data_IF_951002940643
#
_entry.id   IF_951002940643
#
_cell.length_a   1.000
_cell.length_b   1.000
_cell.length_c   1.000
_cell.angle_alpha   90.00
_cell.angle_beta   90.00
_cell.angle_gamma   90.00
#
_symmetry.space_group_name_H-M   'P 1'
#
loop_
_entity.id
_entity.type
_entity.pdbx_description
1 polymer ?
#
# COMPACT_ATOMS: atom_id res chain seq x y z
N UNK A 1 -22.20 -24.81 -16.32
CA UNK A 1 -20.62 -24.91 -15.53
C UNK A 1 -19.71 -24.06 -16.20
N UNK A 2 -19.39 -23.53 -17.14
CA UNK A 2 -18.85 -22.66 -17.51
C UNK A 2 -18.50 -20.92 -16.83
N UNK A 3 -20.20 -20.60 -16.20
CA UNK A 3 -20.31 -19.78 -15.42
C UNK A 3 -19.54 -20.03 -13.58
N UNK A 4 -19.80 -20.65 -13.84
CA UNK A 4 -18.64 -21.27 -12.59
C UNK A 4 -17.25 -20.68 -12.19
N UNK A 5 -16.93 -21.38 -13.37
CA UNK A 5 -15.57 -21.63 -13.46
C UNK A 5 -14.84 -20.21 -14.15
N UNK A 6 -15.54 -19.41 -14.47
CA UNK A 6 -15.34 -18.08 -14.79
C UNK A 6 -15.32 -17.01 -13.54
N UNK A 7 -16.43 -17.23 -12.60
CA UNK A 7 -16.68 -16.76 -11.28
C UNK A 7 -15.51 -17.24 -10.28
N UNK A 8 -15.10 -18.34 -10.11
CA UNK A 8 -14.07 -18.52 -9.80
C UNK A 8 -12.39 -18.21 -9.51
N UNK A 9 -12.18 -18.42 -11.36
CA UNK A 9 -10.77 -17.49 -11.93
C UNK A 9 -10.85 -16.22 -11.25
N UNK A 10 -11.94 -15.64 -11.38
CA UNK A 10 -11.96 -14.18 -11.41
C UNK A 10 -11.87 -13.92 -9.54
N UNK A 11 -12.63 -14.72 -8.78
CA UNK A 11 -12.38 -14.43 -7.20
C UNK A 11 -11.02 -15.14 -6.74
N UNK A 12 -10.27 -15.76 -7.80
CA UNK A 12 -8.95 -16.36 -7.47
C UNK A 12 -7.88 -15.24 -7.14
N UNK A 13 -7.87 -15.03 -8.96
CA UNK A 13 -7.29 -13.71 -9.16
C UNK A 13 -6.88 -12.22 -8.62
N UNK A 14 -8.62 -12.14 -7.67
CA UNK A 14 -8.47 -10.94 -7.41
C UNK A 14 -7.72 -11.12 -5.49
N UNK A 15 -7.91 -12.25 -5.52
CA UNK A 15 -7.36 -12.76 -4.02
C UNK A 15 -5.92 -12.52 -4.12
N UNK A 16 -5.38 -13.34 -5.27
CA UNK A 16 -4.02 -13.29 -5.16
C UNK A 16 -3.33 -11.94 -5.69
N UNK A 17 -4.12 -11.17 -6.33
CA UNK A 17 -3.34 -9.75 -6.23
C UNK A 17 -3.58 -8.92 -5.05
N UNK A 18 -4.50 -9.01 -4.40
CA UNK A 18 -4.53 -8.34 -3.03
C UNK A 18 -3.32 -9.03 -1.48
N UNK A 19 -3.22 -10.30 -2.21
CA UNK A 19 -1.96 -10.68 -1.08
C UNK A 19 -0.96 -10.91 -2.09
N UNK A 20 -0.44 -10.20 -2.84
CA UNK A 20 0.54 -9.78 -3.56
C UNK A 20 1.66 -8.97 -2.61
N UNK A 21 2.78 -9.50 -1.48
CA UNK A 21 3.69 -8.84 -0.92
C UNK A 21 3.95 -7.61 -1.87
N UNK A 22 3.82 -6.03 -1.69
CA UNK A 22 4.56 -5.29 -1.80
C UNK A 22 5.71 -5.41 -1.41
N UNK A 23 7.02 -5.55 -2.01
CA UNK A 23 8.33 -5.83 -1.93
C UNK A 23 8.90 -4.10 -1.67
N UNK A 24 8.30 -4.36 -0.53
CA UNK A 24 8.97 -2.95 0.18
C UNK A 24 10.42 -3.44 0.75
N UNK A 25 11.05 -2.87 0.08
CA UNK A 25 12.70 -2.51 0.02
C UNK A 25 13.19 -3.77 0.68
N UNK A 26 14.46 -4.12 -0.17
CA UNK A 26 15.54 -5.00 0.42
C UNK A 26 16.31 -4.33 0.78
N UNK A 27 16.79 -4.28 2.57
CA UNK A 27 17.78 -3.56 3.49
C UNK A 27 18.52 -4.29 3.59
N UNK A 28 20.10 -4.08 2.58
CA UNK A 28 20.98 -4.78 2.71
C UNK A 28 21.46 -4.28 3.95
N UNK A 29 22.62 -4.89 4.85
CA UNK A 29 23.01 -4.76 6.36
C UNK A 29 23.97 -3.66 6.68
N UNK A 30 24.55 -2.89 5.48
CA UNK A 30 25.72 -1.64 5.67
C UNK A 30 25.09 -0.79 4.97
N UNK A 31 23.64 -0.81 4.72
CA UNK A 31 22.73 0.77 4.27
C UNK A 31 21.66 0.85 5.16
N UNK A 32 21.63 1.41 6.32
CA UNK A 32 20.30 1.96 7.11
C UNK A 32 19.63 2.55 6.59
N UNK A 33 18.51 2.62 5.76
CA UNK A 33 17.89 3.80 5.40
C UNK A 33 16.97 4.80 6.41
N UNK A 34 17.34 5.66 6.14
CA UNK A 34 16.41 6.36 7.39
C UNK A 34 15.69 6.99 7.22
N UNK A 35 13.95 6.04 7.72
CA UNK A 35 13.15 5.75 7.56
C UNK A 35 12.62 6.71 8.75
N UNK A 36 11.61 7.86 8.21
CA UNK A 36 10.66 8.68 9.50
C UNK A 36 9.59 9.00 8.57
N UNK A 37 8.84 9.38 9.96
CA UNK A 37 7.22 9.55 9.45
C UNK A 37 7.01 11.00 9.09
N UNK A 38 6.85 11.25 8.24
CA UNK A 38 6.34 12.77 8.02
C UNK A 38 5.16 12.89 8.48
N UNK A 39 4.59 13.68 8.84
CA UNK A 39 2.85 14.37 9.16
C UNK A 39 2.74 15.74 8.13
N UNK A 40 2.03 15.43 7.10
CA UNK A 40 1.42 16.50 6.20
C UNK A 40 0.10 17.17 6.73
N UNK A 41 -0.29 18.05 6.98
CA UNK A 41 -0.97 18.20 7.05
C UNK A 41 -1.77 19.22 6.13
N UNK A 42 -3.14 18.78 5.76
CA UNK A 42 -3.79 19.74 4.62
C UNK A 42 -5.34 20.26 4.87
N UNK A 43 -5.85 21.28 4.49
CA UNK A 43 -7.10 21.44 4.73
C UNK A 43 -7.95 20.99 3.31
N UNK A 44 -8.98 20.85 3.78
CA UNK A 44 -10.32 19.90 3.24
C UNK A 44 -10.75 20.80 2.46
N UNK A 45 -11.58 21.28 1.29
CA UNK A 45 -12.27 21.81 0.75
C UNK A 45 -13.53 22.30 1.71
N UNK A 46 -13.89 21.60 2.97
CA UNK A 46 -15.21 21.87 3.47
C UNK A 46 -14.05 23.02 5.09
N UNK A 47 -12.94 22.96 5.30
CA UNK A 47 -12.09 23.36 6.42
C UNK A 47 -11.48 22.92 7.44
N UNK A 48 -11.38 21.75 7.32
CA UNK A 48 -11.21 20.34 8.14
C UNK A 48 -9.81 20.03 7.92
N UNK A 49 -8.94 20.15 9.37
CA UNK A 49 -7.74 19.71 9.30
C UNK A 49 -7.30 17.70 9.00
N UNK A 50 -7.10 17.76 7.93
CA UNK A 50 -6.91 16.09 7.41
C UNK A 50 -5.46 16.19 7.32
N UNK A 51 -4.67 15.40 8.65
CA UNK A 51 -3.29 14.63 8.64
C UNK A 51 -3.18 13.53 8.33
N UNK A 52 -2.16 13.53 7.40
CA UNK A 52 -1.87 12.28 7.01
C UNK A 52 -0.43 12.14 7.29
N UNK A 53 0.02 10.84 7.80
CA UNK A 53 1.11 10.42 8.05
C UNK A 53 1.74 9.65 6.85
N UNK A 54 3.22 10.13 6.32
CA UNK A 54 3.88 9.06 5.04
C UNK A 54 5.16 8.69 5.46
N UNK A 55 5.34 7.36 5.25
CA UNK A 55 7.06 6.77 5.85
C UNK A 55 8.07 7.42 4.88
N UNK A 56 9.00 7.99 5.10
CA UNK A 56 9.50 8.09 4.12
C UNK A 56 10.99 7.69 4.37
N UNK A 57 11.66 6.68 3.18
CA UNK A 57 12.85 6.24 3.80
C UNK A 57 13.86 6.82 2.59
N UNK A 58 15.20 6.77 2.87
CA UNK A 58 16.14 7.51 2.36
C UNK A 58 17.51 6.41 1.54
#
# INVERSE_FOLDING_TARGET
MRKIVLSTVIAAFAALSFAAPSQAGYYSYDYQPYCFIKKIKTWDSYGNLVIKKVKVCK
#
